data_IF_373567784579
#
_entry.id   IF_373567784579
#
_cell.length_a   1.000
_cell.length_b   1.000
_cell.length_c   1.000
_cell.angle_alpha   90.00
_cell.angle_beta   90.00
_cell.angle_gamma   90.00
#
_symmetry.space_group_name_H-M   'P 1'
#
loop_
_entity.id
_entity.type
_entity.pdbx_description
1 polymer ?
#
# COMPACT_ATOMS: atom_id res chain seq x y z
N UNK A 1 -14.95 -11.17 55.44
CA UNK A 1 -16.13 -11.08 54.72
C UNK A 1 -16.24 -9.62 54.17
N UNK A 2 -16.16 -9.95 52.79
CA UNK A 2 -15.62 -8.48 51.87
C UNK A 2 -17.56 -7.87 51.07
N UNK A 3 -18.16 -7.09 51.48
CA UNK A 3 -19.41 -7.43 50.69
C UNK A 3 -19.06 -5.91 50.21
N UNK A 4 -18.65 -5.33 48.98
CA UNK A 4 -18.95 -4.79 47.69
C UNK A 4 -20.23 -4.50 46.75
N UNK A 5 -20.79 -3.87 47.30
CA UNK A 5 -22.36 -3.78 46.51
C UNK A 5 -22.40 -3.31 44.93
N UNK A 6 -23.31 -4.03 44.12
CA UNK A 6 -23.31 -3.55 42.96
C UNK A 6 -24.53 -2.85 42.43
N UNK A 7 -24.20 -1.61 41.34
CA UNK A 7 -25.46 -1.39 41.08
C UNK A 7 -25.00 -0.64 39.72
N UNK A 8 -25.90 -0.89 38.94
CA UNK A 8 -25.71 -1.16 37.33
C UNK A 8 -26.55 0.11 37.11
N UNK A 9 -26.57 1.01 35.93
CA UNK A 9 -26.85 1.94 35.26
C UNK A 9 -26.49 1.67 33.70
N UNK A 10 -27.19 1.37 32.49
CA UNK A 10 -27.03 1.59 31.66
C UNK A 10 -27.09 3.44 30.76
N UNK A 11 -26.86 4.08 29.72
CA UNK A 11 -27.40 4.71 29.42
C UNK A 11 -26.54 4.86 27.75
N UNK A 12 -27.46 5.11 26.82
CA UNK A 12 -26.99 5.16 25.17
C UNK A 12 -26.60 6.25 24.95
N UNK A 13 -25.58 6.14 23.90
CA UNK A 13 -25.77 7.28 22.93
C UNK A 13 -24.77 8.38 22.36
N UNK A 14 -24.09 8.51 21.79
CA UNK A 14 -23.41 9.86 21.70
C UNK A 14 -21.83 9.72 20.97
N UNK A 15 -22.26 9.91 19.92
CA UNK A 15 -20.95 10.62 19.08
C UNK A 15 -19.61 10.16 19.02
N UNK A 16 -18.96 8.98 18.58
CA UNK A 16 -17.65 9.31 17.55
C UNK A 16 -16.94 10.63 17.54
N UNK A 17 -17.05 11.66 18.39
CA UNK A 17 -16.13 13.12 17.92
C UNK A 17 -14.79 12.22 17.86
N UNK A 18 -14.77 12.53 16.51
CA UNK A 18 -13.55 12.49 15.61
C UNK A 18 -13.04 14.00 16.18
N UNK A 19 -12.55 14.15 17.04
CA UNK A 19 -11.96 15.47 18.09
C UNK A 19 -10.56 14.38 18.03
N UNK A 20 -9.69 15.77 17.43
CA UNK A 20 -8.34 15.84 17.88
C UNK A 20 -6.78 15.13 17.08
N UNK A 21 -6.44 15.94 16.00
CA UNK A 21 -5.06 16.00 15.78
C UNK A 21 -4.04 16.26 14.87
N UNK A 22 -4.26 17.72 14.83
CA UNK A 22 -3.68 18.22 13.73
C UNK A 22 -2.12 18.01 13.72
N UNK A 23 -1.61 17.07 13.27
CA UNK A 23 -0.18 16.27 13.26
C UNK A 23 0.20 16.96 12.30
N UNK A 24 1.32 17.75 12.20
CA UNK A 24 2.35 18.27 11.65
C UNK A 24 2.86 17.09 11.22
N UNK A 25 2.88 17.05 9.77
CA UNK A 25 3.83 15.52 8.86
C UNK A 25 5.26 16.02 9.44
N UNK A 26 5.38 14.01 9.87
CA UNK A 26 7.10 14.40 10.36
C UNK A 26 8.07 14.30 9.65
N UNK A 27 9.19 13.76 9.44
CA UNK A 27 10.18 13.97 8.26
C UNK A 27 10.45 12.51 8.24
N UNK A 28 10.14 12.78 6.62
CA UNK A 28 10.78 11.30 5.25
C UNK A 28 11.33 11.58 4.91
N UNK A 29 12.44 10.43 4.54
CA UNK A 29 13.68 10.50 3.46
C UNK A 29 13.51 9.74 2.23
N UNK A 30 14.19 10.37 1.55
CA UNK A 30 14.29 9.46 0.32
C UNK A 30 15.79 10.10 0.03
N UNK A 31 16.39 8.49 -0.52
CA UNK A 31 17.71 8.84 -1.06
C UNK A 31 17.97 9.35 -2.11
N UNK A 32 19.04 9.43 -2.51
CA UNK A 32 19.12 10.26 -3.91
C UNK A 32 20.22 9.42 -4.64
N UNK A 33 20.07 8.27 -5.27
CA UNK A 33 21.48 7.48 -5.89
C UNK A 33 21.52 6.52 -5.35
N UNK A 34 21.00 5.68 -4.29
CA UNK A 34 21.77 4.77 -3.16
C UNK A 34 22.76 3.28 -3.61
N UNK A 35 23.44 3.05 -3.63
CA UNK A 35 24.55 2.48 -4.08
C UNK A 35 25.22 2.18 -5.36
N UNK A 36 25.12 3.75 -5.66
CA UNK A 36 25.51 4.04 -7.33
C UNK A 36 24.39 3.51 -8.13
N UNK A 37 23.35 3.59 -7.84
CA UNK A 37 22.07 3.31 -8.38
C UNK A 37 21.58 4.75 -9.35
N UNK A 38 20.71 4.85 -10.35
CA UNK A 38 20.21 5.68 -10.92
C UNK A 38 18.42 6.15 -10.73
N UNK A 39 18.57 5.67 -9.16
CA UNK A 39 17.01 5.44 -8.45
C UNK A 39 17.05 6.73 -7.47
N UNK A 40 15.25 7.26 -6.92
CA UNK A 40 15.02 7.36 -5.94
C UNK A 40 14.60 6.06 -5.29
N UNK A 41 15.00 6.28 -3.38
CA UNK A 41 14.10 5.38 -2.84
C UNK A 41 13.79 5.99 -1.54
N UNK A 42 12.25 6.23 -1.28
CA UNK A 42 11.18 5.26 -2.22
C UNK A 42 11.40 6.29 -3.58
N UNK A 43 10.46 5.59 -4.54
CA UNK A 43 10.70 6.30 -5.71
C UNK A 43 8.89 6.48 -5.56
N UNK A 44 7.98 6.24 -5.01
CA UNK A 44 6.81 6.86 -5.08
C UNK A 44 6.61 6.88 -3.18
N UNK A 45 6.36 7.87 -2.58
CA UNK A 45 6.40 8.45 -1.41
C UNK A 45 4.82 9.26 -1.28
N UNK A 46 3.96 8.83 -0.24
CA UNK A 46 2.55 9.18 0.23
C UNK A 46 2.78 9.88 1.65
N UNK A 47 2.74 10.90 1.79
CA UNK A 47 2.77 11.76 2.61
C UNK A 47 2.06 12.71 3.25
N UNK A 48 1.51 12.61 4.60
CA UNK A 48 0.58 13.36 5.25
C UNK A 48 0.85 15.13 4.92
N UNK A 49 -0.03 16.37 4.44
CA UNK A 49 0.05 17.34 4.54
C UNK A 49 0.61 18.28 5.53
N UNK A 50 1.95 18.85 5.51
CA UNK A 50 2.99 19.50 6.39
C UNK A 50 4.26 18.98 6.82
N UNK A 51 4.21 17.15 6.19
CA UNK A 51 5.27 16.44 5.90
C UNK A 51 6.86 17.11 5.44
N UNK A 52 7.97 16.92 6.13
CA UNK A 52 9.09 17.39 5.23
C UNK A 52 9.85 16.35 4.98
N UNK A 53 9.99 16.27 3.34
CA UNK A 53 10.96 15.12 2.90
C UNK A 53 12.57 15.90 3.10
N UNK A 54 13.52 14.90 3.46
CA UNK A 54 14.86 14.92 3.30
C UNK A 54 15.37 13.79 2.30
N UNK A 55 16.03 14.52 1.41
CA UNK A 55 16.48 13.93 0.17
C UNK A 55 18.03 14.42 0.67
N UNK A 56 18.78 12.97 0.61
CA UNK A 56 19.60 12.53 0.87
C UNK A 56 20.73 11.84 -0.20
N UNK A 57 21.83 12.09 -0.95
CA UNK A 57 22.77 12.03 -2.06
C UNK A 57 23.56 11.10 -1.42
N UNK A 58 23.59 9.84 -1.78
CA UNK A 58 23.89 8.79 -2.00
C UNK A 58 25.43 8.25 -2.48
N UNK A 59 25.34 8.72 -3.49
CA UNK A 59 26.08 9.03 -4.66
C UNK A 59 26.59 10.03 -5.38
N UNK A 60 27.41 10.53 -6.40
CA UNK A 60 27.29 11.72 -7.11
C UNK A 60 26.65 11.61 -8.07
N UNK A 61 26.85 13.05 -8.47
CA UNK A 61 25.83 13.75 -9.70
C UNK A 61 24.45 13.36 -10.27
N UNK A 62 23.78 13.68 -9.18
CA UNK A 62 22.38 13.86 -9.31
C UNK A 62 21.71 15.31 -8.48
N UNK A 63 20.73 15.34 -9.13
CA UNK A 63 19.51 16.42 -8.99
C UNK A 63 18.30 15.96 -8.82
N UNK A 64 17.31 16.98 -8.07
CA UNK A 64 15.88 16.63 -7.45
C UNK A 64 15.24 17.74 -8.37
N UNK A 65 15.14 17.60 -9.33
CA UNK A 65 13.71 18.48 -10.56
C UNK A 65 12.38 18.34 -10.75
N UNK A 66 11.77 19.23 -10.58
CA UNK A 66 10.24 19.30 -10.48
C UNK A 66 9.68 19.38 -12.02
N UNK A 67 9.18 18.05 -12.09
CA UNK A 67 8.56 17.94 -13.46
C UNK A 67 6.58 18.52 -13.26
N UNK A 68 6.13 18.35 -12.37
CA UNK A 68 4.33 18.56 -12.17
C UNK A 68 4.56 18.63 -11.13
N UNK A 69 3.89 19.75 -10.14
CA UNK A 69 3.26 20.00 -8.88
C UNK A 69 1.89 20.49 -9.11
N UNK A 70 1.39 20.18 -7.86
CA UNK A 70 -0.16 20.57 -7.72
C UNK A 70 -0.79 22.32 -8.23
N UNK A 71 -1.30 22.14 -8.17
CA UNK A 71 -2.00 24.11 -8.51
C UNK A 71 -1.55 24.76 -7.00
N UNK A 72 -1.19 25.79 -6.66
CA UNK A 72 -0.74 26.38 -5.29
C UNK A 72 0.20 25.97 -5.10
N UNK A 73 0.90 24.66 -5.21
CA UNK A 73 1.68 24.39 -4.80
C UNK A 73 3.11 25.61 -5.42
N UNK A 74 4.41 25.60 -4.72
CA UNK A 74 5.58 25.85 -4.89
C UNK A 74 6.84 25.43 -4.66
N UNK A 75 7.34 24.49 -5.33
CA UNK A 75 8.30 23.65 -5.23
C UNK A 75 9.51 24.21 -6.60
N UNK A 76 10.81 24.05 -6.36
CA UNK A 76 11.45 24.05 -7.11
C UNK A 76 12.87 22.89 -7.32
N UNK A 77 12.91 22.49 -6.40
CA UNK A 77 13.51 21.22 -6.01
C UNK A 77 14.96 22.03 -5.71
N UNK A 78 16.19 20.92 -6.23
CA UNK A 78 17.52 21.87 -5.71
C UNK A 78 17.89 23.35 -6.57
N UNK A 79 16.73 23.82 -7.65
CA UNK A 79 16.84 24.70 -8.32
C UNK A 79 17.33 23.98 -10.01
N UNK A 80 18.29 24.80 -10.33
CA UNK A 80 18.32 24.35 -11.72
C UNK A 80 18.91 23.23 -12.31
N UNK A 81 18.02 22.51 -13.75
CA UNK A 81 18.52 20.75 -14.02
C UNK A 81 19.85 21.46 -14.08
N UNK A 82 20.99 22.41 -14.77
CA UNK A 82 22.24 21.99 -14.67
C UNK A 82 23.18 21.94 -13.11
N UNK A 83 22.63 22.03 -12.62
CA UNK A 83 23.20 22.03 -10.99
C UNK A 83 23.24 20.62 -10.49
N UNK A 84 24.18 20.35 -9.92
CA UNK A 84 24.06 18.85 -9.88
C UNK A 84 24.80 18.86 -7.93
N UNK A 85 24.56 17.70 -7.54
CA UNK A 85 24.79 17.54 -6.03
C UNK A 85 25.67 16.25 -5.90
N UNK A 86 26.46 16.24 -5.29
CA UNK A 86 28.03 14.82 -4.97
C UNK A 86 26.78 14.11 -3.71
N UNK A 87 27.61 12.82 -3.13
CA UNK A 87 27.26 12.41 -1.49
C UNK A 87 27.40 13.17 -1.08
N UNK A 88 26.72 13.16 0.51
CA UNK A 88 26.78 13.98 1.75
C UNK A 88 25.81 15.38 1.06
N UNK A 89 25.62 15.37 -0.11
CA UNK A 89 24.53 16.90 0.21
C UNK A 89 23.21 16.33 0.90
N UNK A 90 22.60 17.11 1.51
CA UNK A 90 21.22 17.48 1.99
C UNK A 90 20.28 18.05 1.34
N UNK A 91 19.03 17.71 0.89
CA UNK A 91 17.73 19.00 1.08
C UNK A 91 16.48 18.87 1.50
N UNK A 92 15.88 19.75 1.90
CA UNK A 92 14.76 19.67 2.47
C UNK A 92 13.51 20.47 1.90
N UNK A 93 12.49 19.86 1.96
CA UNK A 93 11.20 20.82 1.40
C UNK A 93 10.32 20.07 2.37
N UNK A 94 9.03 20.93 2.67
CA UNK A 94 7.80 20.78 3.53
C UNK A 94 6.81 20.90 2.36
N UNK A 95 6.19 19.51 2.23
CA UNK A 95 5.14 19.56 1.42
C UNK A 95 3.90 19.53 2.51
N UNK A 96 2.96 21.03 1.54
CA UNK A 96 1.46 20.85 2.23
C UNK A 96 0.32 20.89 1.55
N UNK A 97 0.60 21.33 -0.23
CA UNK A 97 -0.12 21.60 -0.84
C UNK A 97 -0.60 19.75 -1.21
N UNK A 98 -2.13 19.73 -1.16
CA UNK A 98 -2.46 18.43 -2.00
C UNK A 98 -2.23 18.15 -3.67
N UNK A 99 -2.03 16.80 -3.35
CA UNK A 99 -1.68 16.16 -4.79
C UNK A 99 0.16 15.40 -4.90
N UNK A 100 -0.02 15.06 -6.30
CA UNK A 100 1.09 14.83 -6.66
C UNK A 100 2.03 15.48 -6.98
N UNK A 101 3.51 15.05 -6.56
CA UNK A 101 5.04 15.99 -7.28
C UNK A 101 5.42 15.38 -7.99
N UNK A 102 5.64 15.29 -8.99
CA UNK A 102 6.27 14.23 -9.98
C UNK A 102 7.50 15.01 -10.15
N UNK A 103 9.21 14.52 -9.87
CA UNK A 103 9.99 15.24 -10.20
C UNK A 103 11.12 14.03 -10.64
N UNK A 104 12.03 14.63 -11.23
CA UNK A 104 13.31 13.59 -11.91
C UNK A 104 14.83 14.49 -11.49
N UNK A 105 16.04 13.14 -11.69
CA UNK A 105 17.01 13.66 -12.26
C UNK A 105 17.17 13.82 -13.56
N UNK A 106 17.44 14.96 -13.44
CA UNK A 106 17.76 15.56 -15.00
C UNK A 106 18.54 15.02 -15.71
N UNK A 107 20.11 14.63 -15.65
CA UNK A 107 20.92 13.83 -16.61
C UNK A 107 20.46 12.66 -16.57
N UNK A 108 19.40 11.91 -15.57
CA UNK A 108 19.26 10.49 -15.56
C UNK A 108 17.45 9.89 -15.93
N UNK A 109 16.62 11.08 -16.51
CA UNK A 109 15.65 10.98 -16.93
C UNK A 109 15.18 10.04 -17.83
N UNK A 110 16.43 10.03 -19.03
CA UNK A 110 15.93 8.98 -20.13
C UNK A 110 16.30 7.53 -19.71
N UNK A 111 17.05 7.35 -18.32
CA UNK A 111 17.56 5.71 -17.57
C UNK A 111 16.56 5.75 -16.22
N UNK A 112 15.00 6.83 -16.54
CA UNK A 112 13.98 6.32 -15.12
C UNK A 112 14.26 6.49 -13.73
N UNK A 113 15.38 7.77 -13.33
CA UNK A 113 15.61 8.50 -12.45
C UNK A 113 14.15 9.30 -12.25
N UNK A 114 12.98 8.72 -11.96
CA UNK A 114 11.66 9.94 -11.77
C UNK A 114 11.67 8.95 -9.95
N UNK A 115 10.68 10.41 -9.78
CA UNK A 115 10.07 10.19 -8.07
C UNK A 115 8.51 10.71 -8.33
N UNK A 116 7.95 10.17 -7.72
CA UNK A 116 6.45 10.90 -7.02
C UNK A 116 6.55 10.73 -5.58
N UNK A 117 6.01 12.07 -5.11
CA UNK A 117 5.32 12.28 -3.50
C UNK A 117 3.87 13.00 -3.67
N UNK A 118 3.42 12.00 -3.28
CA UNK A 118 1.70 11.90 -3.27
C UNK A 118 1.37 12.87 -2.01
N UNK A 119 1.01 13.68 -1.65
CA UNK A 119 0.70 14.70 -0.47
C UNK A 119 -1.01 14.28 -0.44
N UNK A 120 -1.43 13.46 0.66
CA UNK A 120 -3.01 13.17 0.88
C UNK A 120 -2.92 13.02 2.47
N UNK A 121 -4.57 13.87 2.56
CA UNK A 121 -5.15 13.21 4.11
C UNK A 121 -4.81 11.98 5.05
N UNK A 122 -4.76 10.89 3.83
CA UNK A 122 -4.23 9.88 4.29
C UNK A 122 -3.25 8.76 3.57
N UNK A 123 -2.14 8.87 4.04
CA UNK A 123 -0.90 8.31 3.09
C UNK A 123 -0.87 6.77 3.68
N UNK A 124 -2.13 6.54 4.07
CA UNK A 124 -2.02 4.48 4.68
C UNK A 124 -2.87 4.07 4.00
N UNK A 125 -3.22 3.47 2.33
CA UNK A 125 -3.53 2.41 1.66
C UNK A 125 -3.13 1.77 0.68
N UNK A 126 -1.94 2.79 0.09
CA UNK A 126 -0.96 2.75 -0.98
C UNK A 126 0.28 2.80 -1.27
N UNK A 127 1.05 3.14 -0.25
CA UNK A 127 2.34 3.21 -0.75
C UNK A 127 3.29 2.25 -1.78
N UNK A 128 4.02 2.61 -2.44
CA UNK A 128 4.96 1.36 -2.85
C UNK A 128 6.28 0.83 -2.77
N UNK A 129 5.96 0.22 -1.75
CA UNK A 129 7.37 -1.03 -1.72
C UNK A 129 6.59 -1.86 -2.30
N UNK A 130 7.00 -3.42 -2.75
CA UNK A 130 6.56 -4.53 -3.15
C UNK A 130 6.02 -5.00 -2.89
N UNK A 131 4.60 -4.95 -3.05
CA UNK A 131 3.51 -6.03 -2.37
C UNK A 131 3.36 -7.13 -2.70
N UNK A 132 4.63 -8.20 -2.06
CA UNK A 132 4.82 -9.45 -2.14
C UNK A 132 3.26 -9.77 -2.01
N UNK A 133 2.41 -10.14 -2.82
CA UNK A 133 0.89 -11.05 -2.62
C UNK A 133 0.47 -11.63 -1.66
N UNK A 134 0.19 -11.30 -0.16
CA UNK A 134 -0.53 -11.34 0.64
C UNK A 134 -1.29 -9.81 1.05
N UNK A 135 -0.81 -8.83 0.59
CA UNK A 135 -1.79 -7.85 0.56
C UNK A 135 -2.96 -7.15 -0.38
N UNK A 136 -3.13 -8.26 -0.79
CA UNK A 136 -4.84 -8.42 -1.49
C UNK A 136 -5.65 -8.54 -0.54
N UNK A 137 -6.48 -7.25 0.02
CA UNK A 137 -7.32 -7.14 1.03
C UNK A 137 -8.68 -8.42 0.78
N UNK A 138 -8.24 -9.54 0.88
CA UNK A 138 -9.48 -10.64 1.64
C UNK A 138 -8.67 -10.93 2.76
N UNK A 139 -8.95 -11.54 3.87
CA UNK A 139 -8.27 -11.51 4.82
C UNK A 139 -7.66 -13.00 4.88
N UNK A 140 -6.84 -13.67 4.25
CA UNK A 140 -6.49 -14.62 4.43
C UNK A 140 -5.66 -15.15 4.92
N UNK A 141 -6.13 -15.44 6.48
CA UNK A 141 -5.23 -15.55 7.38
C UNK A 141 -4.22 -17.36 7.10
N UNK A 142 -3.28 -17.37 6.93
CA UNK A 142 -2.50 -18.44 6.42
C UNK A 142 -2.74 -19.78 6.82
N UNK A 143 -3.42 -19.84 8.14
CA UNK A 143 -3.67 -21.32 8.53
C UNK A 143 -5.34 -20.78 8.00
N UNK A 144 -6.34 -20.79 7.36
CA UNK A 144 -7.33 -20.65 6.36
C UNK A 144 -7.04 -21.09 5.50
N UNK A 145 -6.54 -20.66 4.54
CA UNK A 145 -6.07 -20.98 3.13
C UNK A 145 -6.03 -22.66 2.74
N UNK A 146 -4.91 -23.44 3.56
CA UNK A 146 -5.18 -24.49 3.17
C UNK A 146 -6.07 -25.24 4.23
N UNK A 147 -6.73 -24.70 4.68
CA UNK A 147 -8.02 -25.26 5.51
C UNK A 147 -9.33 -25.18 4.41
N UNK A 148 -9.38 -24.16 3.49
CA UNK A 148 -10.53 -23.84 2.50
C UNK A 148 -10.24 -25.18 1.26
N UNK A 149 -8.90 -25.28 0.98
CA UNK A 149 -8.86 -26.09 -0.05
C UNK A 149 -8.46 -27.45 0.07
N UNK A 150 -8.71 -27.82 1.19
CA UNK A 150 -8.72 -29.19 2.02
C UNK A 150 -10.05 -29.37 2.07
N UNK A 151 -10.59 -28.33 2.35
CA UNK A 151 -12.63 -28.67 3.26
C UNK A 151 -12.93 -29.14 1.35
N UNK A 152 -12.81 -28.27 0.22
CA UNK A 152 -13.14 -27.96 -0.94
C UNK A 152 -13.05 -29.68 -1.48
N UNK A 153 -11.26 -30.09 -1.61
CA UNK A 153 -11.02 -31.78 -1.92
C UNK A 153 -12.14 -32.88 -1.21
N UNK A 154 -12.06 -32.45 0.16
CA UNK A 154 -13.04 -32.89 0.99
C UNK A 154 -14.46 -33.52 0.54
N UNK A 155 -15.21 -32.36 0.42
CA UNK A 155 -16.45 -32.09 -0.15
C UNK A 155 -16.76 -33.36 -1.62
N UNK A 156 -15.53 -32.63 -2.37
CA UNK A 156 -15.25 -33.38 -3.69
C UNK A 156 -15.16 -34.24 -3.73
N UNK A 157 -14.57 -35.25 -2.95
CA UNK A 157 -14.40 -36.78 -2.52
C UNK A 157 -15.31 -37.66 -2.34
N UNK A 158 -16.63 -36.75 -0.76
CA UNK A 158 -17.78 -36.91 -0.01
C UNK A 158 -18.25 -37.22 -1.14
N UNK A 159 -18.82 -35.85 -1.90
CA UNK A 159 -19.48 -35.99 -3.15
C UNK A 159 -19.53 -36.94 -4.21
N UNK A 160 -18.47 -36.98 -4.48
CA UNK A 160 -17.84 -38.43 -5.49
C UNK A 160 -18.11 -39.69 -5.03
N UNK A 161 -17.80 -40.09 -3.94
CA UNK A 161 -18.31 -40.81 -3.44
C UNK A 161 -19.76 -41.35 -3.00
N UNK A 162 -20.41 -40.44 -3.06
CA UNK A 162 -22.20 -40.06 -2.56
C UNK A 162 -22.55 -40.54 -3.79
N UNK A 163 -22.42 -39.96 -5.23
CA UNK A 163 -22.69 -40.37 -6.18
C UNK A 163 -22.18 -41.58 -6.85
N UNK A 164 -20.79 -42.22 -6.42
CA UNK A 164 -20.74 -43.84 -6.53
C UNK A 164 -21.23 -44.76 -5.95
N UNK A 165 -21.42 -44.63 -4.59
CA UNK A 165 -22.26 -45.06 -3.45
C UNK A 165 -23.72 -45.02 -3.44
N UNK A 166 -24.35 -43.95 -4.17
CA UNK A 166 -25.88 -43.82 -4.31
C UNK A 166 -26.29 -43.41 -5.51
N UNK A 167 -25.89 -42.62 -6.29
CA UNK A 167 -26.35 -42.04 -7.28
C UNK A 167 -26.33 -42.73 -8.78
N UNK A 168 -26.14 -44.09 -8.35
CA UNK A 168 -27.11 -44.85 -9.79
C UNK A 168 -28.11 -45.62 -9.16
N UNK A 169 -29.00 -44.48 -9.61
CA UNK A 169 -30.51 -44.94 -9.99
C UNK A 169 -31.02 -45.36 -11.12
N UNK A 170 -31.22 -46.31 -11.34
CA UNK A 170 -31.80 -47.17 -12.67
C UNK A 170 -32.06 -46.47 -13.76
N UNK A 171 -30.87 -46.24 -15.13
CA UNK A 171 -31.50 -46.34 -16.84
C UNK A 171 -30.59 -47.19 -17.40
N UNK A 172 -30.30 -48.68 -17.12
CA UNK A 172 -29.71 -49.28 -18.34
C UNK A 172 -31.16 -49.93 -19.00
N UNK A 173 -31.07 -49.04 -19.87
CA UNK A 173 -32.83 -49.04 -20.71
C UNK A 173 -31.85 -49.28 -22.01
N UNK A 174 -31.83 -50.44 -22.11
CA UNK A 174 -31.96 -51.69 -23.84
C UNK A 174 -32.27 -53.25 -23.27
N UNK A 175 -33.42 -53.21 -23.88
CA UNK A 175 -33.57 -54.17 -25.00
C UNK A 175 -35.23 -54.59 -25.48
N UNK A 176 -35.68 -53.36 -26.28
CA UNK A 176 -37.23 -53.95 -26.72
C UNK A 176 -37.76 -55.15 -27.14
N UNK A 177 -38.86 -55.31 -26.53
CA UNK A 177 -39.43 -56.16 -27.54
C UNK A 177 -40.92 -55.84 -27.67
N UNK A 178 -41.26 -55.75 -29.05
CA UNK A 178 -41.66 -56.75 -29.84
C UNK A 178 -43.28 -56.32 -30.76
N UNK A 179 -42.70 -56.12 -31.95
CA UNK A 179 -44.14 -56.71 -33.06
C UNK A 179 -43.56 -57.63 -33.76
#
# INVERSE_FOLDING_TARGET
MAATAQSAAAQEGGGNESSGGGGGGGTQTVAVGPGNSLVFEPAELAIAPGTTVEFVWESDGHNVVPESVPEGASWEGTGPESELFDTGHTYTHTFSTLGDYEYVCSPHATAGMVGTITVTENPGSGGGGEKELHELGVPIQAHWVGASTILGIIVTIVYTFYILKYGESANTGNTGGGE
#
